data_IF_875688967975
#
_entry.id   IF_875688967975
#
_cell.length_a   1.000
_cell.length_b   1.000
_cell.length_c   1.000
_cell.angle_alpha   90.00
_cell.angle_beta   90.00
_cell.angle_gamma   90.00
#
_symmetry.space_group_name_H-M   'P 1'
#
loop_
_entity.id
_entity.type
_entity.pdbx_description
1 polymer ?
#
# COMPACT_ATOMS: atom_id res chain seq x y z
N UNK A 1 -15.78 -2.06 26.99
CA UNK A 1 -15.78 -2.74 26.07
C UNK A 1 -15.57 -4.01 26.13
N UNK A 2 -16.50 -5.05 25.70
CA UNK A 2 -16.09 -6.31 26.17
C UNK A 2 -15.29 -7.37 25.75
N UNK A 3 -14.20 -7.59 25.72
CA UNK A 3 -13.29 -8.71 24.98
C UNK A 3 -14.20 -9.49 23.98
N UNK A 4 -15.30 -10.11 24.24
CA UNK A 4 -16.31 -10.81 23.39
C UNK A 4 -16.92 -9.97 22.33
N UNK A 5 -17.11 -8.60 22.47
CA UNK A 5 -17.09 -7.79 21.07
C UNK A 5 -16.69 -7.82 20.31
N UNK A 6 -15.35 -7.76 20.55
CA UNK A 6 -13.89 -7.53 19.50
C UNK A 6 -14.23 -9.15 18.91
N UNK A 7 -14.03 -10.07 19.58
CA UNK A 7 -13.89 -11.05 19.19
C UNK A 7 -15.09 -11.51 18.15
N UNK A 8 -15.55 -11.26 18.41
CA UNK A 8 -17.25 -11.36 17.39
C UNK A 8 -16.96 -10.54 16.10
N UNK A 9 -16.63 -9.58 16.16
CA UNK A 9 -15.69 -8.27 14.98
C UNK A 9 -15.18 -9.72 14.25
N UNK A 10 -13.99 -9.51 14.93
CA UNK A 10 -12.53 -10.43 14.11
C UNK A 10 -13.31 -11.76 13.91
N UNK A 11 -13.91 -12.74 14.51
CA UNK A 11 -14.54 -13.43 13.94
C UNK A 11 -15.38 -13.31 12.18
N UNK A 12 -16.50 -11.99 12.69
CA UNK A 12 -17.26 -11.48 11.63
C UNK A 12 -16.50 -11.27 9.97
N UNK A 13 -15.35 -10.59 10.41
CA UNK A 13 -14.15 -10.16 9.50
C UNK A 13 -13.32 -11.33 8.71
N UNK A 14 -12.96 -12.71 9.57
CA UNK A 14 -12.61 -13.43 8.99
C UNK A 14 -13.54 -14.11 8.20
N UNK A 15 -14.89 -14.41 8.55
CA UNK A 15 -16.04 -15.20 7.94
C UNK A 15 -16.27 -14.10 6.67
N UNK A 16 -15.94 -12.64 6.26
CA UNK A 16 -16.17 -12.10 5.10
C UNK A 16 -15.18 -12.57 4.24
N UNK A 17 -14.11 -13.14 5.07
CA UNK A 17 -12.82 -12.94 3.86
C UNK A 17 -12.02 -11.59 3.45
N UNK A 18 -10.93 -11.58 3.84
CA UNK A 18 -9.99 -10.17 3.41
C UNK A 18 -10.11 -9.89 1.64
N UNK A 19 -10.83 -10.85 0.50
CA UNK A 19 -10.97 -10.56 -0.46
C UNK A 19 -12.30 -10.22 -0.86
N UNK A 20 -13.19 -10.16 0.36
CA UNK A 20 -14.48 -10.04 0.16
C UNK A 20 -14.85 -8.75 0.87
N UNK A 21 -13.98 -8.62 1.33
CA UNK A 21 -13.92 -7.49 2.19
C UNK A 21 -14.54 -5.96 1.71
N UNK A 22 -15.78 -5.65 1.38
CA UNK A 22 -16.37 -4.56 0.85
C UNK A 22 -17.07 -3.28 1.78
N UNK A 23 -17.00 -2.47 1.67
CA UNK A 23 -17.88 -1.35 2.54
C UNK A 23 -19.27 -2.19 3.11
N UNK A 24 -19.94 -2.72 1.48
CA UNK A 24 -21.26 -3.11 1.55
C UNK A 24 -21.59 -4.04 2.47
N UNK A 25 -20.69 -5.55 2.54
CA UNK A 25 -20.13 -6.72 3.42
C UNK A 25 -20.37 -5.66 5.27
N UNK A 26 -19.34 -5.10 5.29
CA UNK A 26 -19.33 -4.29 6.27
C UNK A 26 -19.85 -3.80 6.81
N UNK A 27 -21.51 -2.84 6.17
CA UNK A 27 -22.44 -2.25 6.61
C UNK A 27 -23.51 -3.40 6.83
N UNK A 28 -23.71 -4.19 6.12
CA UNK A 28 -24.46 -5.59 6.48
C UNK A 28 -23.96 -6.38 7.46
N UNK A 29 -22.58 -6.56 8.51
CA UNK A 29 -22.64 -6.91 9.15
C UNK A 29 -22.80 -6.31 10.38
N UNK A 30 -22.39 -5.03 10.17
CA UNK A 30 -22.82 -3.83 11.42
C UNK A 30 -24.20 -3.55 11.51
N UNK A 31 -24.87 -3.63 10.62
CA UNK A 31 -26.81 -3.66 10.73
C UNK A 31 -26.75 -4.97 11.24
N UNK A 32 -26.00 -6.20 11.78
CA UNK A 32 -26.50 -7.08 11.91
C UNK A 32 -26.63 -7.15 13.31
N UNK A 33 -24.86 -6.95 14.13
CA UNK A 33 -24.77 -6.96 14.94
C UNK A 33 -25.58 -5.65 16.00
N UNK A 34 -25.85 -4.51 15.01
CA UNK A 34 -26.74 -3.37 15.77
C UNK A 34 -28.25 -3.83 16.13
N UNK A 35 -28.89 -4.77 15.29
CA UNK A 35 -30.26 -5.29 15.61
C UNK A 35 -30.19 -6.45 16.50
N UNK A 36 -28.90 -6.76 17.12
CA UNK A 36 -28.91 -8.32 17.76
C UNK A 36 -28.39 -7.54 19.64
N UNK A 37 -28.49 -6.29 19.25
CA UNK A 37 -28.01 -5.14 20.60
C UNK A 37 -26.30 -5.27 20.72
N UNK A 38 -25.90 -5.75 20.14
CA UNK A 38 -24.05 -5.93 20.11
C UNK A 38 -23.44 -5.14 20.29
N UNK A 39 -24.16 -3.79 19.34
CA UNK A 39 -23.04 -3.08 18.95
C UNK A 39 -24.22 -1.58 19.14
N UNK A 40 -23.41 -0.49 19.23
CA UNK A 40 -24.49 0.86 19.03
C UNK A 40 -24.79 1.44 17.83
N UNK A 41 -25.09 2.23 17.41
CA UNK A 41 -25.21 2.36 15.94
C UNK A 41 -23.66 3.50 15.81
N UNK A 42 -23.06 4.29 16.48
CA UNK A 42 -22.45 4.71 16.63
C UNK A 42 -20.88 4.36 16.62
N UNK A 43 -20.80 2.83 17.05
CA UNK A 43 -20.00 1.97 17.24
C UNK A 43 -19.84 1.56 15.77
N UNK A 44 -20.81 0.96 15.37
CA UNK A 44 -21.10 0.56 14.08
C UNK A 44 -20.63 1.36 13.07
N UNK A 45 -20.94 2.79 12.88
CA UNK A 45 -19.85 3.61 11.85
C UNK A 45 -19.08 3.91 11.83
N UNK A 46 -18.39 3.92 13.74
CA UNK A 46 -16.98 3.51 13.65
C UNK A 46 -16.12 2.96 13.42
N UNK A 47 -16.58 1.46 13.44
CA UNK A 47 -16.20 0.36 13.06
C UNK A 47 -15.69 -0.03 11.33
N UNK A 48 -16.73 0.39 10.71
CA UNK A 48 -16.58 0.09 9.09
C UNK A 48 -15.59 1.11 8.39
N UNK A 49 -15.79 2.47 9.34
CA UNK A 49 -14.80 3.18 9.25
C UNK A 49 -13.35 2.91 9.49
N UNK A 50 -12.90 2.46 10.40
CA UNK A 50 -11.52 1.77 11.15
C UNK A 50 -11.44 0.56 10.03
N UNK A 51 -12.08 -0.26 9.97
CA UNK A 51 -11.97 -1.31 8.40
C UNK A 51 -11.43 -0.64 7.80
N UNK A 52 -12.38 0.56 7.03
CA UNK A 52 -12.17 1.07 5.19
C UNK A 52 -10.58 1.26 5.61
N UNK A 53 -10.62 2.46 6.21
CA UNK A 53 -9.02 3.07 6.10
C UNK A 53 -7.68 2.49 6.51
N UNK A 54 -7.93 1.27 7.82
CA UNK A 54 -6.78 0.14 7.64
C UNK A 54 -6.30 -0.14 6.51
N UNK A 55 -7.85 -0.80 5.90
CA UNK A 55 -7.66 -1.41 4.22
C UNK A 55 -6.69 -0.47 3.54
N UNK A 56 -7.10 0.54 3.28
CA UNK A 56 -6.12 1.39 2.50
C UNK A 56 -5.00 1.90 2.92
N UNK A 57 -4.42 1.70 4.07
CA UNK A 57 -3.25 1.90 4.47
C UNK A 57 -2.29 0.57 4.37
N UNK A 58 -2.73 -0.44 4.75
CA UNK A 58 -2.16 -1.64 4.35
C UNK A 58 -2.01 -2.14 2.69
N UNK A 59 -3.31 -1.78 1.75
CA UNK A 59 -2.79 -1.50 0.48
C UNK A 59 -1.32 -0.66 0.20
N UNK A 60 -1.39 0.29 0.63
CA UNK A 60 -0.19 1.12 0.17
C UNK A 60 0.84 1.04 0.79
N UNK A 61 1.04 0.62 2.07
CA UNK A 61 2.49 -0.20 3.10
C UNK A 61 3.08 -1.73 1.60
N UNK A 62 1.37 -2.44 1.27
CA UNK A 62 2.07 -3.75 0.16
C UNK A 62 2.48 -3.30 -1.16
N UNK A 63 1.90 -2.03 -1.74
CA UNK A 63 2.24 -1.57 -2.93
C UNK A 63 3.66 -0.58 -2.64
N UNK A 64 3.99 -0.10 -1.91
CA UNK A 64 5.79 0.40 -1.01
C UNK A 64 6.39 -1.31 -1.47
N UNK A 65 6.25 -2.10 -0.66
CA UNK A 65 6.80 -2.77 -0.57
C UNK A 65 7.41 -4.14 -1.88
N UNK A 66 6.23 -4.03 -2.62
CA UNK A 66 6.28 -4.75 -3.83
C UNK A 66 7.41 -3.76 -4.85
N UNK A 67 7.34 -2.89 -4.94
CA UNK A 67 8.13 -1.28 -5.46
C UNK A 67 9.70 -1.41 -4.95
N UNK A 68 9.83 -1.62 -3.68
CA UNK A 68 10.72 -1.15 -3.36
C UNK A 68 11.56 -2.73 -3.34
N UNK A 69 10.84 -4.26 -3.55
CA UNK A 69 11.17 -5.30 -3.68
C UNK A 69 11.77 -5.46 -5.56
N UNK A 70 10.59 -5.00 -6.49
CA UNK A 70 11.09 -5.25 -8.00
C UNK A 70 12.20 -4.04 -8.01
N UNK A 71 12.18 -2.92 -7.77
CA UNK A 71 13.38 -1.97 -7.99
C UNK A 71 14.67 -2.76 -7.38
N UNK A 72 14.92 -3.56 -6.45
CA UNK A 72 16.25 -4.17 -5.88
C UNK A 72 16.36 -5.15 -6.33
N UNK A 73 15.54 -6.09 -6.78
CA UNK A 73 15.36 -7.59 -8.04
C UNK A 73 16.09 -6.34 -9.31
N UNK A 74 15.59 -5.91 -10.00
CA UNK A 74 16.15 -5.02 -10.98
C UNK A 74 17.49 -4.91 -10.86
N UNK A 75 17.98 -3.98 -9.93
CA UNK A 75 19.51 -3.26 -9.30
C UNK A 75 20.36 -4.76 -9.58
N UNK A 76 19.82 -6.03 -8.35
CA UNK A 76 21.10 -6.94 -8.64
C UNK A 76 20.49 -8.13 -10.02
N UNK A 77 19.40 -8.34 -11.04
CA UNK A 77 19.35 -8.92 -11.82
C UNK A 77 20.65 -8.27 -13.07
N UNK A 78 21.44 -7.07 -13.09
CA UNK A 78 22.25 -6.60 -13.88
C UNK A 78 21.74 -5.87 -15.29
N UNK A 79 20.29 -5.47 -15.36
CA UNK A 79 19.54 -4.89 -15.90
C UNK A 79 19.85 -3.28 -15.71
N UNK A 80 20.30 -2.74 -16.82
CA UNK A 80 20.27 -1.42 -16.55
C UNK A 80 19.15 -0.51 -16.47
N UNK A 81 18.75 0.61 -15.77
CA UNK A 81 17.01 1.31 -15.94
C UNK A 81 18.18 2.61 -16.99
N UNK A 82 17.07 3.17 -17.52
CA UNK A 82 16.55 4.36 -17.88
C UNK A 82 17.51 5.28 -17.33
N UNK A 83 17.47 5.57 -16.27
CA UNK A 83 18.37 6.48 -15.01
C UNK A 83 19.36 6.47 -15.33
N UNK A 84 20.26 5.05 -15.18
CA UNK A 84 21.91 4.67 -15.17
C UNK A 84 22.30 5.22 -16.60
N UNK A 85 21.50 5.02 -17.84
CA UNK A 85 22.08 5.60 -19.29
C UNK A 85 22.09 6.69 -19.14
N UNK A 86 20.88 7.27 -18.50
CA UNK A 86 20.70 9.39 -18.74
C UNK A 86 22.15 9.92 -17.44
N UNK A 87 22.83 9.10 -16.83
CA UNK A 87 23.50 9.34 -15.64
C UNK A 87 25.00 9.02 -16.36
N UNK A 88 24.75 8.07 -17.49
CA UNK A 88 26.47 7.86 -18.81
C UNK A 88 26.08 9.20 -19.38
N UNK A 89 25.12 9.33 -20.58
CA UNK A 89 24.95 10.08 -21.21
C UNK A 89 25.37 11.50 -20.42
N UNK A 90 25.43 11.65 -19.54
CA UNK A 90 25.49 13.49 -18.83
C UNK A 90 27.13 13.32 -18.38
N UNK A 91 27.50 12.32 -18.11
CA UNK A 91 28.93 12.25 -17.90
C UNK A 91 29.72 12.05 -19.29
N UNK A 92 29.41 11.84 -20.60
CA UNK A 92 29.58 11.75 -21.83
C UNK A 92 30.03 13.09 -22.37
N UNK A 93 28.75 13.97 -22.01
CA UNK A 93 28.71 15.60 -22.95
C UNK A 93 29.70 15.97 -21.48
N UNK A 94 29.89 16.13 -20.84
CA UNK A 94 30.62 16.70 -19.60
C UNK A 94 32.33 16.29 -19.97
N UNK A 95 32.77 15.14 -20.27
CA UNK A 95 33.85 14.50 -20.95
C UNK A 95 34.12 15.09 -21.84
N UNK A 96 33.16 15.10 -23.01
CA UNK A 96 33.17 16.12 -24.07
C UNK A 96 33.61 17.49 -24.39
N UNK A 97 32.97 18.14 -23.79
CA UNK A 97 33.31 19.25 -23.63
C UNK A 97 34.17 19.60 -22.83
N UNK A 98 35.28 18.80 -21.59
CA UNK A 98 35.92 19.12 -21.22
C UNK A 98 37.10 18.93 -22.07
N UNK A 99 37.09 18.18 -23.07
CA UNK A 99 38.30 17.46 -24.17
C UNK A 99 38.25 18.30 -25.16
N UNK A 100 36.98 19.44 -25.49
CA UNK A 100 36.83 20.23 -26.39
C UNK A 100 37.46 21.45 -26.19
N UNK A 101 37.42 21.84 -24.43
CA UNK A 101 38.35 22.92 -24.41
C UNK A 101 39.57 22.87 -24.07
N UNK A 102 40.10 21.60 -24.02
CA UNK A 102 41.44 21.50 -23.50
C UNK A 102 41.70 21.77 -25.13
N UNK A 103 41.28 21.23 -26.42
CA UNK A 103 41.94 20.87 -27.89
C UNK A 103 41.55 22.24 -28.37
N UNK A 104 41.38 22.76 -28.08
CA UNK A 104 40.68 24.64 -28.47
C UNK A 104 41.89 25.13 -27.73
N UNK A 105 43.07 25.29 -27.37
CA UNK A 105 44.02 25.85 -26.48
C UNK A 105 45.42 25.45 -26.99
#
# INVERSE_FOLDING_TARGET
MSEMSDMLKKMGLFGIGVISLTQEKLDEFTQEMIKKGEMSREEGKKFVREVLSEKEKQVREIEDKINEKVKKTIEESGVVMKSDLAALEKKIEKLEKTINSMSNK
#
